data_IF_251335103068
#
_entry.id   IF_251335103068
#
_cell.length_a   1.000
_cell.length_b   1.000
_cell.length_c   1.000
_cell.angle_alpha   90.00
_cell.angle_beta   90.00
_cell.angle_gamma   90.00
#
_symmetry.space_group_name_H-M   'P 1'
#
loop_
_entity.id
_entity.type
_entity.pdbx_description
1 polymer ?
#
# COMPACT_ATOMS: atom_id res chain seq x y z
N UNK A 1 -38.65 10.24 30.09
CA UNK A 1 -38.08 11.13 28.83
C UNK A 1 -36.46 10.89 29.73
N UNK A 2 -35.93 9.96 28.35
CA UNK A 2 -34.24 9.49 29.08
C UNK A 2 -33.63 9.81 27.53
N UNK A 3 -32.62 11.12 28.12
CA UNK A 3 -32.07 11.99 26.81
C UNK A 3 -31.24 10.62 26.44
N UNK A 4 -31.46 10.36 24.99
CA UNK A 4 -30.31 9.73 24.43
C UNK A 4 -29.26 10.89 24.68
N UNK A 5 -28.23 10.75 25.27
CA UNK A 5 -27.13 11.43 24.18
C UNK A 5 -26.40 10.80 23.06
N UNK A 6 -26.20 11.29 22.15
CA UNK A 6 -25.80 11.17 21.11
C UNK A 6 -23.85 11.03 21.38
N UNK A 7 -23.87 10.47 21.31
CA UNK A 7 -22.15 9.89 21.13
C UNK A 7 -21.86 10.07 19.83
N UNK A 8 -22.17 11.38 19.45
CA UNK A 8 -21.02 12.25 17.94
C UNK A 8 -19.89 12.41 17.87
N UNK A 9 -19.23 11.75 18.54
CA UNK A 9 -17.63 12.25 18.25
C UNK A 9 -16.61 11.43 18.50
N UNK A 10 -16.81 10.03 17.36
CA UNK A 10 -15.89 8.97 17.07
C UNK A 10 -16.01 9.72 15.47
N UNK A 11 -14.58 10.46 15.31
CA UNK A 11 -13.72 10.78 13.91
C UNK A 11 -14.02 9.95 12.93
N UNK A 12 -14.25 9.45 11.92
CA UNK A 12 -14.53 8.36 11.19
C UNK A 12 -13.30 7.73 11.29
N UNK A 13 -13.58 6.72 11.43
CA UNK A 13 -12.22 5.18 11.06
C UNK A 13 -11.55 4.89 10.06
N UNK A 14 -10.20 5.41 10.50
CA UNK A 14 -9.49 4.95 9.43
C UNK A 14 -9.62 3.55 8.83
N UNK A 15 -10.19 3.00 7.67
CA UNK A 15 -10.23 1.65 7.20
C UNK A 15 -8.72 1.23 7.38
N UNK A 16 -8.41 0.20 7.69
CA UNK A 16 -7.11 -0.78 7.84
C UNK A 16 -7.55 -1.96 6.44
N UNK A 17 -6.75 -1.92 5.21
CA UNK A 17 -6.66 -3.64 4.29
C UNK A 17 -5.42 -3.87 4.74
N UNK A 18 -5.90 -5.36 3.63
CA UNK A 18 -4.27 -6.06 3.24
C UNK A 18 -4.33 -5.93 1.61
N UNK A 19 -3.26 -5.73 1.10
CA UNK A 19 -2.65 -5.93 0.00
C UNK A 19 -2.55 -7.38 -0.18
N UNK A 20 -3.87 -7.80 -1.72
CA UNK A 20 -2.85 -9.19 -1.68
C UNK A 20 -1.78 -9.39 -2.49
N UNK A 21 -1.07 -8.78 -2.44
CA UNK A 21 0.61 -8.75 -2.75
C UNK A 21 1.42 -9.64 -1.05
N UNK A 22 0.84 -9.04 -0.04
CA UNK A 22 1.53 -9.40 1.27
C UNK A 22 1.39 -10.87 1.28
N UNK A 23 0.55 -11.97 0.58
CA UNK A 23 0.51 -13.19 0.76
C UNK A 23 1.23 -13.99 -0.14
N UNK A 24 1.97 -13.05 -1.23
CA UNK A 24 2.89 -13.87 -2.12
C UNK A 24 3.95 -15.09 -1.35
N UNK A 25 3.97 -16.18 -2.22
CA UNK A 25 3.16 -16.88 -2.88
C UNK A 25 2.15 -17.64 -2.57
N UNK A 26 1.27 -17.52 -2.23
CA UNK A 26 0.17 -17.77 -2.24
C UNK A 26 -0.61 -17.00 -2.80
N UNK A 27 -2.23 -17.31 -3.13
CA UNK A 27 -3.06 -16.68 -4.47
C UNK A 27 -3.95 -15.69 -3.95
N UNK A 28 -4.69 -14.62 -4.90
CA UNK A 28 -5.58 -13.70 -4.19
C UNK A 28 -6.50 -14.15 -3.29
N UNK A 29 -6.97 -15.26 -3.47
CA UNK A 29 -7.84 -15.72 -2.47
C UNK A 29 -7.66 -16.15 -0.91
N UNK A 30 -6.48 -16.34 -0.83
CA UNK A 30 -5.61 -16.54 0.01
C UNK A 30 -5.39 -15.20 1.04
N UNK A 31 -5.20 -14.13 0.39
CA UNK A 31 -5.44 -12.77 0.89
C UNK A 31 -7.11 -12.28 1.35
N UNK A 32 -7.88 -12.56 0.45
CA UNK A 32 -9.43 -12.67 1.39
C UNK A 32 -9.45 -13.45 2.53
N UNK A 33 -9.16 -14.93 2.71
CA UNK A 33 -9.14 -15.54 4.02
C UNK A 33 -8.37 -15.08 4.77
N UNK A 34 -7.22 -14.66 5.15
CA UNK A 34 -6.52 -14.03 6.13
C UNK A 34 -7.28 -12.80 6.45
N UNK A 35 -7.50 -11.89 5.71
CA UNK A 35 -8.49 -10.69 5.91
C UNK A 35 -9.86 -10.75 6.43
N UNK A 36 -10.64 -11.76 6.62
CA UNK A 36 -11.76 -12.35 7.09
C UNK A 36 -11.18 -13.15 8.54
N UNK A 37 -10.13 -13.72 8.29
CA UNK A 37 -9.57 -14.68 9.62
C UNK A 37 -9.63 -13.28 10.64
N UNK A 38 -8.24 -12.66 10.36
CA UNK A 38 -7.69 -11.45 10.86
C UNK A 38 -8.42 -10.63 11.54
N UNK A 39 -9.43 -10.21 10.67
CA UNK A 39 -10.67 -8.88 10.88
C UNK A 39 -10.22 -7.70 10.06
N UNK A 40 -9.62 -7.80 8.58
CA UNK A 40 -9.11 -6.49 8.24
C UNK A 40 -10.14 -6.09 7.61
N UNK A 41 -10.56 -4.27 7.69
CA UNK A 41 -11.65 -4.21 7.08
C UNK A 41 -12.10 -4.01 5.42
N UNK A 42 -10.58 -4.88 4.44
CA UNK A 42 -11.13 -4.97 3.26
C UNK A 42 -9.75 -5.46 2.94
N UNK A 43 -9.52 -5.75 1.44
CA UNK A 43 -8.15 -5.73 0.68
C UNK A 43 -8.07 -5.05 -0.24
N UNK A 44 -6.69 -4.15 -0.40
CA UNK A 44 -6.04 -3.75 -1.93
C UNK A 44 -6.15 -5.04 -2.71
N UNK A 45 -6.68 -4.80 -4.01
CA UNK A 45 -6.24 -5.95 -5.04
C UNK A 45 -5.20 -5.62 -5.80
N UNK A 46 -4.32 -6.04 -5.50
CA UNK A 46 -2.85 -5.97 -6.59
C UNK A 46 -3.65 -6.59 -7.79
N UNK A 47 -3.16 -6.45 -8.65
CA UNK A 47 -3.09 -6.83 -10.64
C UNK A 47 -2.15 -7.13 -11.12
N UNK A 48 -1.73 -8.33 -11.32
CA UNK A 48 -0.92 -8.97 -11.80
C UNK A 48 -1.29 -9.88 -12.28
N UNK A 49 0.09 -10.97 -12.94
CA UNK A 49 0.03 -12.15 -13.41
C UNK A 49 -1.07 -13.39 -12.97
N UNK A 50 -1.18 -13.86 -11.87
CA UNK A 50 -2.42 -14.57 -11.47
C UNK A 50 -4.18 -13.97 -12.41
N UNK A 51 -4.46 -14.97 -12.86
CA UNK A 51 -5.30 -14.81 -13.72
C UNK A 51 -6.89 -14.00 -13.02
N UNK A 52 -6.86 -15.18 -11.33
CA UNK A 52 -8.02 -14.16 -10.94
C UNK A 52 -7.97 -13.05 -10.55
N UNK A 53 -6.91 -12.21 -10.19
CA UNK A 53 -6.48 -10.58 -10.15
C UNK A 53 -7.01 -10.11 -10.98
N UNK A 54 -7.06 -10.31 -12.45
CA UNK A 54 -7.43 -10.08 -13.34
C UNK A 54 -9.00 -9.94 -13.85
N UNK A 55 -9.81 -10.94 -12.83
CA UNK A 55 -11.25 -10.93 -12.83
C UNK A 55 -12.31 -10.77 -12.42
N UNK A 56 -12.75 -9.65 -12.54
CA UNK A 56 -13.51 -8.80 -11.67
C UNK A 56 -15.37 -10.08 -11.27
N UNK A 57 -15.34 -10.93 -12.34
CA UNK A 57 -15.98 -11.85 -11.47
C UNK A 57 -15.90 -12.82 -10.30
N UNK A 58 -14.73 -13.24 -10.57
CA UNK A 58 -13.67 -13.68 -9.45
C UNK A 58 -13.59 -13.22 -8.19
N UNK A 59 -13.01 -12.08 -8.10
CA UNK A 59 -12.81 -11.31 -7.02
C UNK A 59 -14.22 -10.98 -6.57
N UNK A 60 -15.61 -10.79 -6.73
CA UNK A 60 -16.84 -10.47 -6.35
C UNK A 60 -17.16 -11.77 -5.98
N UNK A 61 -16.71 -12.97 -6.32
CA UNK A 61 -16.97 -14.49 -5.88
C UNK A 61 -15.89 -14.17 -4.32
N UNK A 62 -14.74 -13.93 -4.42
CA UNK A 62 -14.43 -13.68 -3.04
C UNK A 62 -14.85 -12.34 -2.14
N UNK A 63 -15.30 -11.41 -2.16
CA UNK A 63 -15.85 -10.90 -1.55
C UNK A 63 -17.43 -11.00 -0.57
N UNK A 64 -18.23 -11.90 -1.88
CA UNK A 64 -19.06 -12.38 -1.42
C UNK A 64 -18.56 -13.90 -0.59
N UNK A 65 -17.34 -14.46 -0.42
CA UNK A 65 -17.52 -15.97 0.15
C UNK A 65 -17.01 -15.78 1.49
N UNK A 66 -15.99 -14.67 1.52
CA UNK A 66 -15.53 -14.48 2.32
C UNK A 66 -15.96 -13.13 3.52
N UNK A 67 -16.37 -12.20 2.91
CA UNK A 67 -17.63 -10.95 3.46
C UNK A 67 -16.46 -9.89 3.52
N UNK A 68 -15.58 -9.49 2.90
CA UNK A 68 -14.34 -8.56 3.06
C UNK A 68 -14.51 -7.81 1.28
N UNK A 69 -14.79 -6.77 1.70
CA UNK A 69 -14.68 -6.00 0.37
C UNK A 69 -13.34 -5.57 -0.13
N UNK A 70 -13.65 -4.94 -1.43
CA UNK A 70 -11.92 -4.11 -2.07
C UNK A 70 -11.68 -2.74 -1.82
N UNK A 71 -11.24 -2.49 -0.97
CA UNK A 71 -10.78 -0.84 -0.48
C UNK A 71 -10.21 -0.09 -1.60
N UNK A 72 -9.17 -0.83 -2.07
CA UNK A 72 -8.16 -0.08 -3.02
C UNK A 72 -8.18 -1.22 -4.40
N UNK A 73 -7.68 -0.87 -5.25
CA UNK A 73 -7.44 -1.62 -6.85
C UNK A 73 -5.73 -1.18 -6.93
N UNK A 74 -4.84 -2.02 -6.93
CA UNK A 74 -3.11 -1.28 -7.15
C UNK A 74 -3.10 -1.70 -8.70
N UNK A 75 -2.69 -0.97 -9.47
CA UNK A 75 -2.91 -0.95 -11.14
C UNK A 75 -1.28 -1.75 -11.38
N UNK A 76 -1.78 -2.29 -12.54
CA UNK A 76 -0.73 -3.43 -13.07
C UNK A 76 0.52 -2.25 -13.56
N UNK A 77 1.49 -1.46 -12.94
CA UNK A 77 2.24 -0.71 -13.75
C UNK A 77 3.83 -1.45 -13.31
N UNK A 78 3.89 -2.66 -13.01
CA UNK A 78 5.02 -2.99 -12.55
C UNK A 78 6.03 -3.63 -14.08
N UNK A 79 7.31 -3.48 -13.71
CA UNK A 79 8.02 -4.16 -15.16
C UNK A 79 7.29 -5.99 -15.48
N UNK A 80 7.28 -6.61 -14.34
CA UNK A 80 6.89 -8.12 -14.35
C UNK A 80 5.20 -8.01 -14.77
N UNK A 81 4.48 -6.58 -14.60
CA UNK A 81 3.12 -6.90 -15.04
C UNK A 81 2.27 -6.11 -16.45
N UNK A 82 4.09 -6.00 -17.10
CA UNK A 82 3.40 -5.52 -18.41
C UNK A 82 2.94 -6.09 -19.80
N UNK A 83 2.44 -7.28 -19.63
CA UNK A 83 1.99 -8.13 -20.28
C UNK A 83 0.01 -8.10 -19.63
N UNK A 84 0.08 -8.26 -18.38
CA UNK A 84 -1.26 -7.56 -17.52
C UNK A 84 -2.14 -7.19 -18.47
N UNK A 85 -3.09 -6.97 -18.67
CA UNK A 85 -4.50 -6.71 -19.40
C UNK A 85 -3.87 -5.86 -20.65
N UNK A 86 -2.69 -6.49 -21.70
CA UNK A 86 -2.21 -5.65 -22.89
C UNK A 86 -0.81 -5.08 -22.49
N UNK A 87 -0.12 -4.40 -23.55
CA UNK A 87 1.02 -2.95 -23.35
C UNK A 87 0.81 -2.13 -23.25
N UNK A 88 -0.55 -1.77 -23.60
CA UNK A 88 -0.92 -0.20 -23.46
C UNK A 88 -0.88 0.36 -22.39
N UNK A 89 -0.55 1.36 -21.18
CA UNK A 89 -0.49 2.08 -20.19
C UNK A 89 -1.34 2.53 -19.83
N UNK A 90 -2.41 3.44 -21.31
CA UNK A 90 -3.09 4.34 -20.42
C UNK A 90 -4.72 3.27 -20.59
N UNK A 91 -4.41 2.19 -21.52
CA UNK A 91 -5.64 1.51 -21.57
C UNK A 91 -5.74 0.52 -20.01
N UNK A 92 -4.50 0.16 -19.46
CA UNK A 92 -4.29 -0.89 -18.44
C UNK A 92 -4.83 0.19 -17.17
N UNK A 93 -4.76 2.09 -17.12
CA UNK A 93 -5.45 2.76 -16.09
C UNK A 93 -6.73 2.53 -15.85
N UNK A 94 -7.06 3.31 -17.66
CA UNK A 94 -8.34 3.33 -17.28
C UNK A 94 -9.13 1.68 -16.86
N UNK A 95 -8.91 1.03 -17.25
CA UNK A 95 -9.28 -0.58 -16.55
C UNK A 95 -9.31 -0.50 -15.60
N UNK A 96 -8.25 -0.13 -14.71
CA UNK A 96 -7.96 -0.17 -13.04
C UNK A 96 -8.79 0.74 -12.46
N UNK A 97 -9.26 1.62 -12.67
CA UNK A 97 -10.60 2.81 -12.82
C UNK A 97 -11.73 2.21 -12.45
N UNK A 98 -12.19 1.13 -14.10
CA UNK A 98 -13.58 0.37 -14.04
C UNK A 98 -13.58 -0.72 -13.47
N UNK A 99 -12.38 -1.22 -13.18
CA UNK A 99 -12.11 -2.60 -12.11
C UNK A 99 -12.46 -2.13 -10.86
N UNK A 100 -12.20 -0.65 -10.37
CA UNK A 100 -12.31 -0.27 -9.05
C UNK A 100 -13.56 0.03 -9.08
N UNK A 101 -14.41 0.86 -9.98
CA UNK A 101 -16.23 0.70 -10.28
C UNK A 101 -16.56 -0.71 -9.44
N UNK A 102 -16.19 -1.64 -10.86
CA UNK A 102 -17.29 -2.66 -10.75
C UNK A 102 -17.13 -3.46 -9.55
N UNK A 103 -15.79 -2.96 -8.34
CA UNK A 103 -15.85 -3.90 -7.35
C UNK A 103 -16.33 -3.52 -6.00
N UNK A 104 -16.85 -1.77 -6.18
CA UNK A 104 -16.99 -0.76 -5.56
C UNK A 104 -16.20 -0.26 -4.01
N UNK A 105 -14.94 -0.60 -4.98
CA UNK A 105 -13.24 0.31 -4.60
C UNK A 105 -13.14 1.91 -4.38
N UNK A 106 -12.99 2.36 -3.14
CA UNK A 106 -12.84 3.93 -3.46
C UNK A 106 -11.28 4.78 -4.22
N UNK A 107 -10.89 3.77 -4.29
CA UNK A 107 -9.12 4.21 -4.76
C UNK A 107 -8.63 3.31 -5.62
N UNK A 108 -7.80 4.03 -7.03
CA UNK A 108 -6.34 2.95 -7.33
C UNK A 108 -5.22 3.67 -7.26
N UNK A 109 -4.33 2.99 -6.64
CA UNK A 109 -3.08 3.16 -6.56
C UNK A 109 -2.50 2.61 -7.59
N UNK A 110 -1.28 3.82 -8.34
CA UNK A 110 -0.84 3.97 -9.57
C UNK A 110 0.90 4.53 -9.83
N UNK A 111 1.72 3.47 -10.16
CA UNK A 111 3.12 4.25 -9.91
C UNK A 111 2.98 5.51 -10.84
N UNK A 112 4.59 6.42 -11.38
CA UNK A 112 4.02 7.08 -11.97
C UNK A 112 5.06 6.30 -13.36
N UNK A 113 5.06 6.78 -14.25
CA UNK A 113 5.40 6.28 -15.61
C UNK A 113 7.14 6.27 -15.65
N UNK A 114 7.54 4.87 -16.51
CA UNK A 114 8.77 4.28 -16.62
C UNK A 114 9.39 5.84 -17.24
N UNK A 115 10.65 5.95 -17.09
CA UNK A 115 11.26 7.27 -18.22
C UNK A 115 11.25 6.94 -19.86
N UNK A 116 11.47 5.26 -20.33
CA UNK A 116 10.99 5.48 -21.12
C UNK A 116 10.23 5.08 -22.06
N UNK A 117 8.97 5.11 -20.97
CA UNK A 117 7.21 4.92 -21.87
C UNK A 117 7.18 6.56 -21.67
N UNK A 118 8.18 7.64 -22.40
CA UNK A 118 8.21 9.00 -22.73
C UNK A 118 6.54 9.36 -22.96
N UNK A 119 5.90 8.83 -24.28
CA UNK A 119 4.74 9.06 -24.61
C UNK A 119 3.76 9.46 -23.72
N UNK A 120 3.67 8.43 -22.74
CA UNK A 120 2.55 7.83 -21.05
C UNK A 120 2.90 8.79 -20.19
N UNK A 121 4.54 9.32 -20.21
CA UNK A 121 4.82 9.95 -19.14
C UNK A 121 4.51 11.12 -19.32
N UNK A 122 4.17 12.07 -20.76
CA UNK A 122 4.44 13.31 -21.25
C UNK A 122 2.15 13.33 -20.74
N UNK A 123 1.78 11.98 -21.10
CA UNK A 123 -0.13 12.46 -21.28
C UNK A 123 -0.22 12.23 -19.57
N UNK A 124 0.29 11.62 -18.93
CA UNK A 124 -0.05 11.04 -17.52
C UNK A 124 -0.37 11.85 -16.35
N UNK A 125 -0.55 12.90 -15.87
CA UNK A 125 -0.90 13.56 -15.39
C UNK A 125 -2.35 14.27 -15.85
N UNK A 126 -2.16 14.79 -17.21
CA UNK A 126 -3.91 14.80 -17.85
C UNK A 126 -4.35 13.53 -17.39
N UNK A 127 -4.19 12.12 -18.02
CA UNK A 127 -4.79 10.96 -17.88
C UNK A 127 -5.76 11.04 -16.25
N UNK A 128 -4.77 11.39 -15.43
CA UNK A 128 -5.17 11.06 -14.20
C UNK A 128 -6.32 11.79 -13.22
N UNK A 129 -6.03 13.39 -14.50
CA UNK A 129 -6.86 14.17 -14.12
C UNK A 129 -8.03 14.05 -14.56
N UNK A 130 -8.07 13.30 -15.79
CA UNK A 130 -9.35 13.67 -16.20
C UNK A 130 -10.06 12.10 -16.16
N UNK A 131 -9.48 10.67 -15.86
CA UNK A 131 -10.05 9.47 -15.17
C UNK A 131 -10.84 10.23 -13.83
N UNK A 132 -10.61 10.90 -12.50
CA UNK A 132 -11.10 11.10 -11.72
C UNK A 132 -11.96 12.30 -11.48
N UNK A 133 -11.98 13.19 -13.24
CA UNK A 133 -13.43 14.15 -13.35
C UNK A 133 -14.67 13.25 -13.47
N UNK A 134 -14.62 12.45 -14.20
CA UNK A 134 -14.90 11.44 -15.02
C UNK A 134 -15.88 10.04 -13.68
N UNK A 135 -15.05 9.97 -12.77
CA UNK A 135 -15.27 8.88 -11.76
C UNK A 135 -15.28 9.15 -10.31
N UNK A 136 -16.19 8.51 -9.27
CA UNK A 136 -15.66 9.11 -8.39
C UNK A 136 -14.96 7.79 -7.61
N UNK A 137 -13.75 7.41 -8.22
CA UNK A 137 -12.66 6.32 -7.83
C UNK A 137 -11.51 7.66 -7.85
N UNK A 138 -11.16 7.80 -6.55
CA UNK A 138 -9.77 8.32 -6.59
C UNK A 138 -8.75 7.69 -7.15
N UNK A 139 -7.41 8.47 -7.64
CA UNK A 139 -6.41 7.95 -8.83
C UNK A 139 -5.09 8.73 -8.06
N UNK A 140 -4.74 7.76 -7.16
CA UNK A 140 -3.73 8.18 -6.26
C UNK A 140 -2.24 7.83 -6.35
N UNK A 141 -1.57 8.71 -6.97
CA UNK A 141 0.03 8.31 -7.44
C UNK A 141 0.82 8.28 -6.12
N UNK A 142 1.82 7.08 -6.20
CA UNK A 142 2.89 6.65 -5.25
C UNK A 142 3.91 7.17 -5.47
N UNK A 143 4.58 7.55 -4.20
CA UNK A 143 5.92 7.78 -4.49
C UNK A 143 6.59 6.27 -4.36
N UNK A 144 7.94 6.63 -5.50
CA UNK A 144 8.83 5.45 -5.54
C UNK A 144 10.12 5.99 -5.37
N UNK A 145 10.90 5.09 -5.61
CA UNK A 145 12.50 5.43 -5.04
C UNK A 145 13.29 5.43 -6.38
N UNK A 146 14.71 5.78 -6.41
CA UNK A 146 15.65 5.81 -7.34
C UNK A 146 16.18 4.72 -7.30
N UNK A 147 16.23 4.16 -8.17
CA UNK A 147 17.45 3.09 -8.37
C UNK A 147 19.08 3.63 -8.30
N UNK A 148 19.44 2.68 -7.20
CA UNK A 148 20.58 2.93 -6.49
C UNK A 148 21.43 2.32 -7.69
N UNK A 149 22.61 3.39 -7.42
CA UNK A 149 23.93 2.38 -8.42
C UNK A 149 24.76 1.16 -7.50
N UNK A 150 24.76 1.21 -6.00
CA UNK A 150 25.05 -0.07 -5.09
C UNK A 150 24.67 -1.04 -5.42
N UNK A 151 23.57 -1.29 -6.01
CA UNK A 151 23.02 -2.70 -6.59
C UNK A 151 23.41 -2.65 -7.82
N UNK A 152 23.75 -2.21 -8.53
CA UNK A 152 24.55 -2.69 -9.62
C UNK A 152 25.82 -3.54 -9.66
N UNK A 153 26.95 -2.74 -8.29
CA UNK A 153 28.05 -3.70 -8.09
C UNK A 153 27.75 -3.99 -7.08
N UNK A 154 27.14 -4.90 -6.64
CA UNK A 154 26.96 -6.71 -5.54
C UNK A 154 27.16 -6.63 -4.60
N UNK A 155 27.61 -4.52 -3.79
CA UNK A 155 28.34 -4.67 -2.52
C UNK A 155 27.01 -4.79 -1.64
N UNK A 156 26.56 -5.76 -0.48
CA UNK A 156 26.12 -6.34 0.38
C UNK A 156 26.28 -5.49 1.80
N UNK A 157 26.45 -4.20 1.52
CA UNK A 157 27.00 -3.29 2.98
C UNK A 157 25.36 -2.60 2.63
N UNK A 158 24.44 -2.96 4.26
CA UNK A 158 23.55 -2.40 4.97
C UNK A 158 23.89 -1.04 5.24
N UNK A 159 23.33 -0.12 4.49
CA UNK A 159 23.42 1.32 4.46
C UNK A 159 23.04 2.40 4.87
N UNK A 160 22.24 2.28 6.10
CA UNK A 160 21.89 3.25 7.01
C UNK A 160 23.30 3.97 7.62
N UNK A 161 24.59 3.18 8.14
CA UNK A 161 25.54 4.17 8.49
C UNK A 161 26.20 4.70 7.28
N UNK A 162 25.77 4.27 6.05
CA UNK A 162 26.69 5.13 4.60
C UNK A 162 25.62 6.36 4.50
N UNK A 163 24.68 6.34 4.20
CA UNK A 163 23.41 7.19 4.05
C UNK A 163 23.90 8.63 4.83
N UNK A 164 24.00 8.14 6.50
CA UNK A 164 24.07 9.19 7.50
C UNK A 164 25.88 9.56 7.41
N UNK A 165 26.53 8.62 6.75
CA UNK A 165 28.12 9.56 6.71
C UNK A 165 28.45 10.37 5.56
N UNK A 166 27.00 10.17 4.67
CA UNK A 166 27.08 11.00 3.22
C UNK A 166 25.98 11.97 2.67
N UNK A 167 24.70 12.45 4.05
CA UNK A 167 23.65 13.47 3.77
C UNK A 167 22.77 12.88 3.18
N UNK A 168 22.34 11.99 2.72
CA UNK A 168 21.63 11.27 2.02
C UNK A 168 22.08 10.07 0.68
N UNK A 169 21.08 9.37 -0.13
CA UNK A 169 21.22 8.87 -1.01
C UNK A 169 21.68 9.56 -1.97
N UNK A 170 23.27 8.99 -2.66
CA UNK A 170 24.08 9.71 -3.67
C UNK A 170 22.88 9.92 -4.54
N UNK A 171 23.40 10.26 -6.22
CA UNK A 171 22.53 11.01 -6.94
C UNK A 171 21.97 9.78 -7.66
N UNK A 172 20.61 9.24 -7.41
CA UNK A 172 20.02 7.60 -7.57
C UNK A 172 19.76 8.26 -9.06
N UNK A 173 20.04 7.12 -9.58
CA UNK A 173 19.22 7.34 -11.55
C UNK A 173 17.60 7.09 -11.47
N UNK A 174 16.86 7.97 -11.02
CA UNK A 174 15.10 7.51 -11.33
C UNK A 174 15.10 6.91 -12.62
N UNK A 175 14.46 5.72 -12.25
CA UNK A 175 13.79 5.22 -13.37
C UNK A 175 12.52 5.66 -13.72
N UNK A 176 11.65 6.32 -12.80
CA UNK A 176 10.51 7.13 -13.04
C UNK A 176 10.71 8.55 -13.74
N UNK A 177 9.23 8.82 -14.25
CA UNK A 177 9.07 10.13 -14.81
C UNK A 177 7.79 11.02 -14.56
N UNK A 178 7.98 12.16 -14.49
CA UNK A 178 9.03 12.92 -14.29
C UNK A 178 10.28 12.38 -13.26
N UNK A 179 9.28 12.36 -11.96
CA UNK A 179 10.19 12.19 -10.73
C UNK A 179 9.27 10.72 -10.25
N UNK A 180 10.59 10.24 -9.27
CA UNK A 180 10.28 9.31 -8.21
C UNK A 180 9.09 9.72 -6.88
N UNK A 181 9.40 11.28 -6.62
CA UNK A 181 8.51 11.86 -5.50
C UNK A 181 7.45 12.49 -6.51
N UNK A 182 5.76 11.78 -6.64
CA UNK A 182 4.94 12.59 -7.10
C UNK A 182 4.41 13.90 -6.47
N UNK A 183 4.71 14.58 -5.85
CA UNK A 183 4.41 15.92 -4.86
C UNK A 183 5.05 16.98 -6.39
N UNK A 184 6.44 16.21 -7.01
CA UNK A 184 7.18 17.36 -8.00
C UNK A 184 5.71 17.70 -9.04
N UNK A 185 5.04 16.34 -9.39
CA UNK A 185 4.55 17.22 -10.72
C UNK A 185 3.58 17.81 -10.09
N UNK A 186 2.58 17.13 -8.89
CA UNK A 186 1.49 17.58 -8.31
C UNK A 186 0.07 17.39 -8.81
N UNK A 187 -0.29 16.20 -8.44
CA UNK A 187 -1.28 15.39 -8.61
C UNK A 187 -2.55 15.79 -7.44
N UNK A 188 -3.54 15.67 -7.75
CA UNK A 188 -4.63 15.84 -6.93
C UNK A 188 -4.66 14.83 -5.51
N UNK A 189 -4.52 13.82 -6.23
CA UNK A 189 -4.72 12.60 -4.65
C UNK A 189 -3.06 11.62 -5.28
N UNK A 190 -2.23 11.19 -3.48
CA UNK A 190 -1.21 10.58 -3.38
C UNK A 190 -1.55 9.19 -2.53
N UNK A 191 -0.77 8.54 -2.74
CA UNK A 191 0.09 7.34 -1.90
C UNK A 191 1.08 7.48 -0.87
N UNK A 192 1.25 7.19 0.00
CA UNK A 192 2.46 7.21 0.75
C UNK A 192 2.51 5.45 0.72
N UNK A 193 3.93 5.24 0.32
CA UNK A 193 4.41 4.46 0.72
C UNK A 193 5.90 4.26 1.79
N UNK A 194 5.53 4.03 2.77
CA UNK A 194 6.70 3.60 3.73
C UNK A 194 7.96 3.36 3.69
N UNK A 195 8.06 2.03 2.84
CA UNK A 195 9.10 0.75 2.61
C UNK A 195 9.57 2.16 1.63
N UNK A 196 8.74 2.36 0.35
CA UNK A 196 10.13 3.18 -0.78
C UNK A 196 10.28 4.04 0.06
N UNK A 197 9.84 4.86 0.79
CA UNK A 197 10.50 6.14 1.27
C UNK A 197 11.68 5.91 1.95
N UNK A 198 11.68 4.67 2.74
CA UNK A 198 12.91 3.62 3.63
C UNK A 198 14.27 3.25 2.47
N UNK A 199 13.81 2.96 1.05
CA UNK A 199 14.49 2.71 0.22
C UNK A 199 14.99 4.35 -0.67
N UNK A 200 14.37 5.32 -1.00
CA UNK A 200 15.15 6.19 -1.42
C UNK A 200 15.67 6.77 -0.46
N UNK A 201 15.23 6.66 0.73
CA UNK A 201 15.89 7.93 2.06
C UNK A 201 15.71 9.04 2.33
N UNK A 202 14.36 8.93 1.94
CA UNK A 202 13.16 10.14 2.32
C UNK A 202 12.55 10.67 3.60
N UNK A 203 12.28 11.21 4.15
CA UNK A 203 11.75 11.75 5.22
C UNK A 203 10.15 11.35 5.09
N UNK A 204 9.51 9.95 5.36
CA UNK A 204 7.85 9.94 5.24
C UNK A 204 7.31 11.24 5.71
N UNK A 205 7.48 11.75 6.73
CA UNK A 205 7.02 13.01 7.60
C UNK A 205 6.93 14.09 6.76
N UNK A 206 7.95 14.33 6.18
CA UNK A 206 8.17 15.51 5.10
C UNK A 206 7.38 15.19 3.58
N UNK A 207 7.27 14.03 3.61
CA UNK A 207 6.53 13.63 2.65
C UNK A 207 4.97 13.54 2.60
N UNK A 208 4.53 12.81 3.72
CA UNK A 208 3.15 13.33 3.95
C UNK A 208 2.79 14.71 3.87
N UNK A 209 3.42 15.40 4.53
CA UNK A 209 3.23 17.01 4.74
C UNK A 209 3.11 17.84 3.54
N UNK A 210 4.03 17.28 2.38
CA UNK A 210 4.14 17.77 0.90
C UNK A 210 2.65 17.13 0.22
N UNK A 211 2.14 15.96 0.53
CA UNK A 211 1.17 15.65 0.16
C UNK A 211 -0.12 16.20 0.68
N UNK A 212 -0.05 16.65 1.53
CA UNK A 212 -1.19 17.34 2.82
C UNK A 212 -2.37 16.62 2.71
N UNK A 213 -3.58 17.36 1.80
CA UNK A 213 -5.08 16.89 1.57
C UNK A 213 -5.09 16.22 0.67
N UNK A 214 -4.05 15.76 -0.04
CA UNK A 214 -3.91 15.03 -0.94
C UNK A 214 -3.61 13.72 -1.06
N UNK A 215 -3.34 13.19 0.30
CA UNK A 215 -3.13 12.16 0.78
C UNK A 215 -4.25 10.73 0.61
N UNK A 216 -4.30 10.60 0.28
CA UNK A 216 -5.79 9.63 0.02
C UNK A 216 -5.55 7.56 0.44
N UNK A 217 -3.75 7.61 0.45
CA UNK A 217 -3.67 6.14 0.90
C UNK A 217 -2.91 5.87 1.41
N UNK A 218 -2.58 4.95 2.24
CA UNK A 218 -0.84 4.73 2.68
C UNK A 218 -0.64 3.06 2.84
N UNK A 219 0.32 2.77 2.00
CA UNK A 219 0.93 1.52 2.39
C UNK A 219 1.99 1.96 3.37
N UNK A 220 1.06 0.59 4.66
CA UNK A 220 1.37 0.46 5.79
C UNK A 220 2.53 -0.41 5.96
N UNK A 221 4.21 -0.26 5.39
CA UNK A 221 5.07 -1.10 5.85
C UNK A 221 6.48 -0.51 6.42
N UNK A 222 7.20 -0.98 6.35
CA UNK A 222 8.63 -0.79 7.15
C UNK A 222 9.91 -1.36 6.38
N UNK A 223 10.89 -0.30 6.50
CA UNK A 223 12.35 -0.64 5.61
C UNK A 223 13.37 -0.21 6.79
N UNK A 224 14.72 -0.42 6.13
CA UNK A 224 16.02 -0.19 6.74
C UNK A 224 16.61 0.66 6.00
N UNK A 225 16.25 0.97 4.80
CA UNK A 225 16.88 1.73 3.62
C UNK A 225 17.92 1.20 3.13
N UNK A 226 17.32 -0.89 2.87
CA UNK A 226 18.05 -1.43 1.63
C UNK A 226 18.47 -0.95 0.51
N UNK A 227 19.16 -1.14 -0.38
CA UNK A 227 18.90 -0.97 -1.56
C UNK A 227 17.96 -1.19 -2.59
N UNK A 228 17.20 -2.42 -2.45
CA UNK A 228 15.64 -2.86 -2.43
C UNK A 228 14.85 -2.81 -1.71
N UNK A 229 13.75 -2.69 -2.11
CA UNK A 229 12.18 -2.56 -1.17
C UNK A 229 12.31 -3.55 -0.42
N UNK A 230 12.06 -3.06 0.75
CA UNK A 230 11.84 -4.27 1.70
C UNK A 230 10.61 -4.77 1.86
N UNK A 231 9.48 -4.12 2.37
CA UNK A 231 7.95 -4.33 2.84
C UNK A 231 8.34 -4.76 4.21
N UNK A 232 8.89 -4.42 5.17
CA UNK A 232 8.87 -4.81 6.47
C UNK A 232 7.61 -5.02 7.17
N UNK A 233 7.32 -5.34 7.90
CA UNK A 233 6.04 -5.29 9.16
C UNK A 233 6.87 -3.74 10.31
N UNK A 234 5.68 -3.50 10.44
CA UNK A 234 6.08 -1.97 10.73
C UNK A 234 6.68 -2.45 12.56
N UNK A 235 7.49 -1.67 12.46
CA UNK A 235 8.62 -1.42 14.01
C UNK A 235 9.94 -2.36 13.42
N UNK A 236 10.00 -3.27 12.35
CA UNK A 236 10.91 -4.01 12.45
C UNK A 236 12.50 -3.20 11.16
N UNK A 237 11.83 -2.09 11.18
CA UNK A 237 12.70 -1.49 10.02
C UNK A 237 13.15 0.03 10.83
N UNK A 238 13.63 1.12 10.06
CA UNK A 238 13.63 2.15 10.67
C UNK A 238 12.59 3.51 10.51
N UNK A 239 11.65 3.28 10.05
CA UNK A 239 10.46 4.58 9.63
C UNK A 239 10.24 4.55 10.56
N UNK A 240 9.81 6.08 10.55
CA UNK A 240 8.68 6.44 12.03
C UNK A 240 7.48 5.92 11.92
N UNK A 241 7.23 4.94 11.41
CA UNK A 241 5.74 4.44 11.40
C UNK A 241 3.97 4.96 12.14
N UNK A 242 4.91 4.56 13.39
CA UNK A 242 3.57 5.50 14.56
C UNK A 242 3.76 6.44 14.34
N UNK A 243 4.87 7.44 14.03
CA UNK A 243 4.67 9.44 14.24
C UNK A 243 3.60 9.36 12.68
N UNK A 244 4.38 8.53 11.58
CA UNK A 244 3.43 9.07 10.85
C UNK A 244 2.03 8.93 10.60
N UNK A 245 1.59 7.36 11.01
CA UNK A 245 -0.23 7.28 11.75
C UNK A 245 -0.58 8.08 12.71
N UNK A 246 0.55 8.39 13.26
CA UNK A 246 -0.47 9.65 14.27
C UNK A 246 -0.69 11.17 13.48
N UNK A 247 -0.21 11.76 12.84
CA UNK A 247 0.03 12.69 11.65
C UNK A 247 -1.13 12.70 11.09
N UNK A 248 -1.40 11.23 10.50
CA UNK A 248 -2.80 11.23 9.98
C UNK A 248 -3.79 11.08 10.52
N UNK A 249 -3.91 11.39 11.54
CA UNK A 249 -4.72 10.97 12.66
C UNK A 249 -5.13 12.09 13.36
N UNK A 250 -4.13 13.18 13.06
CA UNK A 250 -3.94 14.70 13.37
C UNK A 250 -4.50 15.30 12.29
N UNK A 251 -4.22 14.88 11.14
CA UNK A 251 -4.41 15.63 9.87
C UNK A 251 -6.14 15.30 9.61
N UNK A 252 -6.80 14.65 10.28
CA UNK A 252 -8.14 14.18 9.68
C UNK A 252 -8.14 13.06 8.61
N UNK A 253 -6.90 12.20 8.40
CA UNK A 253 -7.39 11.39 7.37
C UNK A 253 -8.09 10.90 6.96
N UNK A 254 -8.46 10.62 6.12
CA UNK A 254 -10.08 9.86 5.28
C UNK A 254 -9.87 8.42 4.58
N UNK A 255 -9.10 8.49 4.13
CA UNK A 255 -8.69 7.55 3.53
C UNK A 255 -8.02 5.91 3.67
N UNK A 256 -7.60 4.97 3.08
CA UNK A 256 -7.46 3.84 3.38
C UNK A 256 -5.61 3.29 3.79
N UNK A 257 -5.64 3.15 5.47
CA UNK A 257 -4.42 2.04 5.11
C UNK A 257 -4.07 0.89 4.78
N UNK A 258 -3.11 0.11 3.98
CA UNK A 258 -3.36 -0.89 3.82
C UNK A 258 -1.76 -1.40 4.36
N UNK A 259 -2.14 -2.62 5.20
CA UNK A 259 -0.60 -3.36 4.86
C UNK A 259 -0.29 -4.17 3.49
N UNK A 260 0.91 -3.70 3.30
CA UNK A 260 1.45 -4.13 2.30
C UNK A 260 2.78 -4.90 2.13
N UNK A 261 3.27 -5.66 3.28
CA UNK A 261 4.30 -6.11 3.72
C UNK A 261 4.87 -7.37 3.05
N UNK A 262 6.19 -7.85 2.95
CA UNK A 262 6.91 -9.07 2.08
C UNK A 262 6.73 -10.23 3.10
N UNK A 263 5.82 -10.86 2.97
CA UNK A 263 5.91 -12.63 4.14
C UNK A 263 6.33 -13.60 3.16
N UNK A 264 7.33 -13.51 2.36
CA UNK A 264 7.89 -14.70 1.62
C UNK A 264 8.81 -15.55 2.11
N UNK A 265 9.55 -14.40 3.77
CA UNK A 265 9.93 -15.57 4.34
C UNK A 265 9.38 -15.79 5.55
N UNK A 266 8.29 -15.81 5.40
CA UNK A 266 7.45 -16.98 6.56
C UNK A 266 7.41 -18.59 6.38
N UNK A 267 8.06 -19.25 7.08
CA UNK A 267 7.70 -20.57 7.04
C UNK A 267 6.85 -21.65 6.86
N UNK A 268 5.55 -21.09 7.14
CA UNK A 268 4.06 -21.79 8.28
C UNK A 268 3.44 -20.52 7.41
N UNK A 269 2.20 -21.05 7.37
CA UNK A 269 1.25 -20.55 7.10
C UNK A 269 1.04 -19.59 8.15
N UNK A 270 1.12 -20.19 9.66
CA UNK A 270 0.98 -19.65 10.68
C UNK A 270 2.40 -18.47 11.02
N UNK A 271 3.01 -18.63 10.75
CA UNK A 271 4.10 -17.26 10.43
C UNK A 271 3.89 -16.55 9.81
N UNK A 272 3.14 -16.92 8.70
CA UNK A 272 2.44 -15.82 7.76
C UNK A 272 1.26 -14.75 8.29
N UNK A 273 0.34 -15.35 8.57
CA UNK A 273 -0.47 -14.97 9.76
C UNK A 273 -0.53 -14.12 10.95
N UNK A 274 1.16 -14.46 11.69
CA UNK A 274 1.25 -13.62 13.08
C UNK A 274 2.11 -12.34 12.67
N UNK A 275 2.19 -12.46 11.13
CA UNK A 275 2.96 -11.18 10.85
C UNK A 275 2.04 -10.23 10.04
N UNK A 276 1.01 -11.01 9.42
CA UNK A 276 -0.03 -10.10 8.60
C UNK A 276 -0.56 -9.48 10.43
N UNK A 277 -1.03 -10.25 11.33
CA UNK A 277 -1.53 -9.92 12.69
C UNK A 277 -1.05 -8.79 13.22
N UNK A 278 0.20 -9.06 13.59
CA UNK A 278 0.93 -7.86 13.79
C UNK A 278 0.94 -6.64 13.12
N UNK A 279 1.04 -6.55 11.84
CA UNK A 279 0.71 -5.43 11.09
C UNK A 279 -1.01 -4.43 11.31
N UNK A 280 -1.71 -5.84 11.46
CA UNK A 280 -2.77 -5.26 11.74
C UNK A 280 -2.89 -4.60 12.99
N UNK A 281 -2.49 -4.97 14.27
CA UNK A 281 -2.66 -4.89 15.27
C UNK A 281 -1.48 -3.15 15.34
N UNK A 282 -0.68 -3.59 14.85
CA UNK A 282 0.01 -2.06 14.89
C UNK A 282 -0.62 -0.73 14.09
N UNK A 283 -1.35 -1.05 12.81
CA UNK A 283 -2.42 -0.07 12.26
C UNK A 283 -3.54 0.39 13.29
N UNK A 284 -4.34 -0.65 13.98
CA UNK A 284 -5.07 -0.77 14.90
C UNK A 284 -5.10 0.35 16.30
N UNK A 285 -3.76 0.17 16.58
CA UNK A 285 -3.19 0.91 17.68
C UNK A 285 -3.25 2.50 17.32
N UNK A 286 -2.46 2.81 16.63
CA UNK A 286 -1.46 4.09 15.94
C UNK A 286 -2.77 4.64 15.05
N UNK A 287 -3.62 4.35 14.24
CA UNK A 287 -4.37 5.53 13.56
C UNK A 287 -5.94 5.29 14.20
N UNK A 288 -6.15 3.91 15.35
CA UNK A 288 -7.75 3.89 15.31
C UNK A 288 -7.58 4.06 17.27
N UNK A 289 -6.67 3.95 17.88
CA UNK A 289 -6.21 4.07 19.53
C UNK A 289 -7.07 3.02 19.93
N UNK A 290 -7.01 1.76 19.66
CA UNK A 290 -7.56 0.35 19.58
C UNK A 290 -6.54 0.19 20.15
N UNK A 291 -6.98 -0.56 22.06
CA UNK A 291 -5.51 -1.20 22.58
C UNK A 291 -5.84 -2.65 21.94
N UNK A 292 -4.71 -3.42 21.25
CA UNK A 292 -5.18 -4.60 21.38
C UNK A 292 -5.67 -6.16 21.88
N UNK A 293 -6.43 -6.28 21.73
CA UNK A 293 -6.67 -7.67 22.54
C UNK A 293 -5.91 -8.64 22.50
N UNK A 294 -5.75 -9.09 23.98
CA UNK A 294 -4.40 -10.02 24.08
C UNK A 294 -4.56 -11.45 23.21
N UNK A 295 -3.73 -11.99 22.89
CA UNK A 295 -3.59 -13.10 21.79
C UNK A 295 -4.34 -14.33 22.78
N UNK A 296 -5.51 -14.57 21.71
CA UNK A 296 -6.06 -15.70 22.46
C UNK A 296 -5.46 -17.20 21.81
N UNK A 297 -4.26 -17.23 23.26
CA UNK A 297 -4.15 -18.40 23.09
C UNK A 297 -4.95 -20.01 23.25
N UNK A 298 -5.14 -20.21 21.87
CA UNK A 298 -5.92 -21.52 21.74
C UNK A 298 -5.04 -22.69 22.22
N UNK A 299 -5.11 -23.02 23.26
CA UNK A 299 -4.84 -23.92 23.95
C UNK A 299 -5.60 -24.19 24.48
N UNK A 300 -6.26 -25.53 24.58
CA UNK A 300 -6.61 -26.57 25.14
C UNK A 300 -7.17 -27.91 24.02
N UNK A 301 -7.02 -28.49 23.19
CA UNK A 301 -7.88 -29.84 23.29
C UNK A 301 -7.18 -31.00 23.72
N UNK A 302 -7.93 -31.10 24.77
CA UNK A 302 -7.32 -31.76 25.68
C UNK A 302 -8.13 -33.66 25.49
N UNK A 303 -7.20 -34.33 25.33
CA UNK A 303 -7.86 -36.09 25.18
C UNK A 303 -8.58 -36.14 26.37
N UNK A 304 -9.74 -37.08 25.78
CA UNK A 304 -10.40 -37.74 26.49
C UNK A 304 -10.85 -39.22 25.55
#
# INVERSE_FOLDING_TARGET
MGNFEQDDDLGARILVGLSTASVYPQNTESAFQYAAELGYDGVELMVWAEPASQSIATVQGYVRKYGVPVLAVHAPCLLISQRVWGADPVAKLERSVRTAEALGAGSVVVHPPFRWQRRYAQGFAAQVAELEEHSSVIVAVENMFPMRADTLFGRKETSVKRLERRGGPGPGLTAFSPSYDPTDTGFQHYTLDLSHTATAGADPLLLAARMGGGLAHLHLADGRGAAHDEHLVPGEGTQPCAEVCAMLVESGFSGHAVAEINTQNARTTADRSAMLDRTLRFAREHLNGQTPAPATSSSQAKHV
#
